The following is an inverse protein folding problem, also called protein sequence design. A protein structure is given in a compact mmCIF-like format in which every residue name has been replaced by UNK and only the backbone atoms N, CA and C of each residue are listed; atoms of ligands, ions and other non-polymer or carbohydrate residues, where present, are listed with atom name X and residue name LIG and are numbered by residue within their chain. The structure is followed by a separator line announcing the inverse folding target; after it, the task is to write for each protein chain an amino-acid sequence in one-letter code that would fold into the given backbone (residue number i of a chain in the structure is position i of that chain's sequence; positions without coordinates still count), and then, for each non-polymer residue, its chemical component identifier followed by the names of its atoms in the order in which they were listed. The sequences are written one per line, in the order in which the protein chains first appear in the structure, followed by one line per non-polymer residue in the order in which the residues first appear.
data_IF_705532681593
#
_entry.id   IF_705532681593
#
_cell.length_a   1.000
_cell.length_b   1.000
_cell.length_c   1.000
_cell.angle_alpha   90.00
_cell.angle_beta   90.00
_cell.angle_gamma   90.00
#
_symmetry.space_group_name_H-M   'P 1'
#
loop_
_entity.id
_entity.type
_entity.pdbx_description
1 polymer ?
#
# COMPACT_ATOMS: atom_id res chain seq x y z
N UNK A 1 27.48 17.25 13.63
CA UNK A 1 27.19 15.43 14.62
C UNK A 1 26.03 15.40 14.42
N UNK A 2 25.04 14.64 13.86
CA UNK A 2 24.00 13.97 14.48
C UNK A 2 23.59 14.05 15.95
N UNK A 3 22.48 14.92 16.66
CA UNK A 3 22.32 14.88 17.87
C UNK A 3 22.00 13.07 17.87
N UNK A 4 22.94 12.63 19.19
CA UNK A 4 23.04 11.43 19.72
C UNK A 4 21.64 11.39 20.55
N UNK A 5 20.55 10.38 19.97
CA UNK A 5 19.30 10.24 20.80
C UNK A 5 19.02 9.78 22.36
N UNK A 6 18.85 10.39 23.45
CA UNK A 6 18.79 9.85 24.40
C UNK A 6 17.86 9.73 24.91
N UNK A 7 17.75 8.53 25.86
CA UNK A 7 16.67 7.54 26.68
C UNK A 7 15.14 8.59 27.01
N UNK A 8 15.69 9.73 27.32
CA UNK A 8 15.10 10.54 27.77
C UNK A 8 14.04 11.02 26.96
N UNK A 9 14.82 11.57 25.91
CA UNK A 9 13.73 11.99 24.25
C UNK A 9 12.97 11.00 23.59
N UNK A 10 13.68 9.48 23.94
CA UNK A 10 12.56 8.47 23.52
C UNK A 10 11.32 8.25 24.40
N UNK A 11 11.33 8.50 25.53
CA UNK A 11 10.96 7.93 26.73
C UNK A 11 9.72 9.39 26.32
N UNK A 12 9.79 10.50 26.27
CA UNK A 12 8.87 11.63 25.98
C UNK A 12 7.98 11.27 24.91
N UNK A 13 8.52 10.68 23.58
CA UNK A 13 8.20 10.72 22.68
C UNK A 13 7.07 9.19 22.62
N UNK A 14 7.46 8.52 23.85
CA UNK A 14 6.15 7.32 23.97
C UNK A 14 6.74 6.01 22.92
N UNK A 15 8.58 6.19 22.74
CA UNK A 15 8.82 4.78 22.06
C UNK A 15 8.88 3.70 22.43
N UNK A 16 8.75 3.57 24.03
CA UNK A 16 8.76 2.48 24.88
C UNK A 16 7.84 1.93 24.74
N UNK A 17 6.18 2.32 24.43
CA UNK A 17 4.91 1.70 24.42
C UNK A 17 4.81 0.67 23.23
N UNK A 18 4.87 -0.64 24.05
CA UNK A 18 4.36 -1.72 22.61
C UNK A 18 2.83 -1.72 23.03
N UNK A 19 2.47 -3.21 22.31
CA UNK A 19 0.98 -3.78 22.06
C UNK A 19 0.62 -4.37 23.29
N UNK A 20 -0.73 -4.80 23.61
CA UNK A 20 -1.31 -5.59 24.30
C UNK A 20 -0.78 -6.79 24.71
N UNK A 21 -0.63 -7.40 25.61
CA UNK A 21 0.11 -8.72 26.80
C UNK A 21 -0.53 -9.77 25.50
N UNK A 22 -1.77 -9.73 24.38
CA UNK A 22 -2.40 -10.92 24.36
C UNK A 22 -1.82 -11.02 22.48
N UNK A 23 -1.37 -9.91 22.10
CA UNK A 23 -1.07 -9.52 20.79
C UNK A 23 0.34 -9.83 20.58
N UNK A 24 1.69 -10.11 21.88
CA UNK A 24 2.90 -10.09 21.39
C UNK A 24 3.57 -11.27 20.69
N UNK A 25 4.79 -11.02 20.23
CA UNK A 25 5.29 -12.23 19.55
C UNK A 25 6.48 -12.89 20.33
N UNK A 26 6.43 -13.85 20.90
CA UNK A 26 7.56 -14.36 22.15
C UNK A 26 9.14 -14.16 21.84
N UNK A 27 9.13 -14.09 20.39
CA UNK A 27 10.39 -13.70 19.46
C UNK A 27 10.74 -12.59 20.70
N UNK A 28 10.30 -11.12 20.73
CA UNK A 28 10.44 -10.02 20.91
C UNK A 28 10.40 -10.15 22.24
N UNK A 29 10.54 -11.48 23.20
CA UNK A 29 10.84 -11.05 24.71
C UNK A 29 12.31 -10.97 25.24
N UNK A 30 13.05 -10.70 24.44
CA UNK A 30 14.30 -10.22 24.82
C UNK A 30 14.36 -8.75 24.61
N UNK A 31 13.30 -8.19 23.76
CA UNK A 31 13.66 -6.75 23.62
C UNK A 31 12.33 -6.11 24.62
N UNK A 32 11.53 -6.99 25.10
CA UNK A 32 10.45 -5.97 26.36
C UNK A 32 11.15 -6.34 27.56
N UNK A 33 10.64 -4.83 28.41
CA UNK A 33 11.24 -4.36 29.72
C UNK A 33 10.67 -5.35 30.91
N UNK A 34 8.97 -4.59 30.83
CA UNK A 34 7.98 -5.47 31.60
C UNK A 34 6.85 -5.09 31.11
N UNK A 35 5.45 -5.23 32.30
CA UNK A 35 4.31 -5.25 31.48
C UNK A 35 3.67 -4.42 32.30
N UNK A 36 3.15 -3.20 32.17
CA UNK A 36 2.24 -2.41 33.12
C UNK A 36 0.99 -2.23 31.87
N UNK A 37 0.03 -2.41 33.01
CA UNK A 37 -1.67 -2.33 33.10
C UNK A 37 -1.78 -3.19 31.55
N UNK A 38 -1.46 -4.00 31.05
CA UNK A 38 -1.71 -5.17 29.88
C UNK A 38 -0.56 -4.65 28.77
N UNK A 39 0.10 -3.74 28.79
CA UNK A 39 0.88 -3.27 27.46
C UNK A 39 1.84 -3.88 27.96
N UNK A 40 2.78 -4.37 27.13
CA UNK A 40 4.22 -4.50 27.02
C UNK A 40 5.15 -3.18 27.01
N UNK A 41 5.60 -3.20 27.92
CA UNK A 41 7.05 -1.79 27.51
C UNK A 41 8.26 -1.90 26.85
N UNK A 42 8.68 -1.67 26.15
CA UNK A 42 9.64 -1.87 25.25
C UNK A 42 11.32 -1.12 26.07
N UNK A 43 12.26 -2.37 26.20
CA UNK A 43 13.66 -1.40 26.31
C UNK A 43 14.23 -0.55 25.84
N UNK A 44 13.93 0.68 26.40
CA UNK A 44 14.62 2.02 25.45
C UNK A 44 15.73 1.92 25.18
N UNK A 45 16.44 1.35 26.31
CA UNK A 45 18.47 1.01 26.40
C UNK A 45 19.08 -0.09 24.99
N UNK A 46 17.64 -0.60 24.92
CA UNK A 46 18.10 -1.87 24.01
C UNK A 46 17.91 -1.22 22.23
N UNK A 47 16.46 -0.25 22.33
CA UNK A 47 16.51 0.48 21.34
C UNK A 47 17.50 1.16 21.20
N UNK A 48 18.24 2.40 22.07
CA UNK A 48 19.21 3.33 21.73
C UNK A 48 20.50 2.50 21.12
N UNK A 49 21.01 1.05 22.17
CA UNK A 49 22.11 0.57 21.14
C UNK A 49 21.75 -0.07 19.58
N UNK A 50 20.24 -0.45 19.56
CA UNK A 50 19.79 -1.26 18.17
C UNK A 50 20.04 0.42 17.12
N UNK A 51 19.47 1.15 17.32
CA UNK A 51 18.92 2.61 16.73
C UNK A 51 20.87 3.12 16.06
N UNK A 52 21.68 2.87 17.02
CA UNK A 52 22.99 3.20 16.99
C UNK A 52 24.04 2.38 16.32
N UNK A 53 23.54 1.07 15.92
CA UNK A 53 23.66 0.24 14.97
C UNK A 53 23.23 0.06 14.02
N UNK A 54 22.03 0.43 13.58
CA UNK A 54 21.36 0.63 12.55
C UNK A 54 22.04 1.77 11.32
N UNK A 55 21.84 3.10 12.60
CA UNK A 55 22.18 4.11 11.45
C UNK A 55 23.72 4.13 12.01
N UNK A 56 24.48 2.94 11.81
CA UNK A 56 26.18 3.41 12.04
C UNK A 56 26.21 2.86 10.20
N UNK A 57 25.43 1.71 10.14
CA UNK A 57 25.31 0.52 8.71
C UNK A 57 24.64 1.50 7.78
N UNK A 58 23.51 1.99 8.12
CA UNK A 58 22.60 2.94 6.77
C UNK A 58 23.93 4.17 6.35
N UNK A 59 24.57 4.74 7.63
CA UNK A 59 25.37 5.69 7.02
C UNK A 59 26.50 5.69 5.77
N UNK A 60 27.00 4.42 6.35
CA UNK A 60 27.96 3.96 5.52
C UNK A 60 27.18 3.16 4.29
N UNK A 61 26.21 2.79 3.94
CA UNK A 61 25.57 2.49 2.78
C UNK A 61 25.14 3.81 1.95
N UNK A 62 24.26 4.55 2.44
CA UNK A 62 24.47 5.94 1.78
C UNK A 62 25.83 6.38 1.49
N UNK A 63 27.03 6.60 1.92
CA UNK A 63 28.25 7.03 2.06
C UNK A 63 28.72 6.10 0.47
N UNK A 64 28.27 4.91 0.20
CA UNK A 64 28.49 3.46 -0.90
C UNK A 64 27.21 4.53 -2.00
N UNK A 65 26.87 5.54 -1.84
CA UNK A 65 25.85 6.12 -2.75
C UNK A 65 25.15 5.00 -3.40
N UNK A 66 24.40 3.50 -2.74
CA UNK A 66 23.11 3.34 -3.09
C UNK A 66 22.06 3.93 -2.48
N UNK A 67 21.01 3.50 -2.80
CA UNK A 67 19.78 4.15 -2.63
C UNK A 67 18.76 3.41 -1.15
N UNK A 68 18.17 4.01 -0.27
CA UNK A 68 17.82 3.18 0.79
C UNK A 68 16.54 3.16 0.22
N UNK A 69 15.63 2.92 0.23
CA UNK A 69 13.83 2.60 0.59
C UNK A 69 13.37 2.44 1.39
N UNK A 70 12.36 3.80 1.55
CA UNK A 70 11.43 3.73 2.71
C UNK A 70 10.27 3.17 2.87
N UNK A 71 9.76 2.31 2.94
CA UNK A 71 8.31 1.89 3.43
C UNK A 71 7.17 1.99 4.53
N UNK A 72 6.29 2.65 4.24
CA UNK A 72 5.50 2.59 5.19
C UNK A 72 3.88 3.18 4.69
N UNK A 73 2.98 2.18 5.21
CA UNK A 73 1.72 2.68 4.73
C UNK A 73 0.70 2.29 5.60
N UNK A 74 1.40 2.81 6.75
CA UNK A 74 0.73 3.23 8.32
C UNK A 74 -0.16 4.83 8.17
N UNK A 75 -0.70 4.82 8.65
CA UNK A 75 -1.67 6.05 8.35
C UNK A 75 -0.77 7.12 9.27
N UNK A 76 -0.25 6.93 10.19
CA UNK A 76 0.30 7.54 11.15
C UNK A 76 1.88 7.77 10.67
N UNK A 77 2.20 6.99 9.52
CA UNK A 77 3.58 7.06 9.52
C UNK A 77 3.89 8.24 7.71
N UNK A 78 2.48 7.77 7.76
CA UNK A 78 2.58 7.83 5.72
C UNK A 78 3.26 9.64 5.18
N UNK A 79 2.82 10.67 6.10
CA UNK A 79 3.34 12.06 6.12
C UNK A 79 4.70 12.00 6.25
N UNK A 80 5.07 11.86 7.89
CA UNK A 80 6.18 12.24 8.19
C UNK A 80 7.26 11.14 7.38
N UNK A 81 6.72 10.17 6.95
CA UNK A 81 8.40 9.45 6.11
C UNK A 81 8.04 10.46 5.18
N UNK A 82 7.22 10.68 4.71
CA UNK A 82 7.36 11.27 3.04
C UNK A 82 7.78 12.69 3.39
N UNK A 83 7.66 13.81 4.19
CA UNK A 83 8.39 14.53 4.90
C UNK A 83 9.62 14.47 4.97
N UNK A 84 10.54 13.84 5.75
CA UNK A 84 11.52 13.53 6.47
C UNK A 84 12.01 12.60 5.36
N UNK A 85 11.85 12.06 4.80
CA UNK A 85 12.77 10.89 3.62
C UNK A 85 13.01 11.76 2.53
N UNK A 86 11.81 12.68 1.59
CA UNK A 86 11.85 13.97 0.77
C UNK A 86 12.77 14.47 0.97
N UNK A 87 13.31 15.22 2.09
CA UNK A 87 14.25 16.36 2.07
C UNK A 87 16.04 15.63 2.33
N UNK A 88 16.28 14.59 2.12
CA UNK A 88 16.83 13.35 2.35
C UNK A 88 17.35 12.98 0.63
N UNK A 89 16.34 13.22 -0.14
CA UNK A 89 16.20 12.78 -1.60
C UNK A 89 16.26 11.51 -1.56
N UNK A 90 15.71 10.35 -0.71
CA UNK A 90 15.72 8.88 -0.92
C UNK A 90 14.56 8.55 -1.39
N UNK A 91 14.69 7.70 -2.09
CA UNK A 91 12.75 7.44 -1.98
C UNK A 91 12.31 5.84 -1.36
N UNK A 92 10.90 6.72 -1.37
CA UNK A 92 10.16 6.46 -0.47
C UNK A 92 8.36 5.59 -0.59
N UNK A 93 8.05 4.85 -0.16
CA UNK A 93 6.99 4.18 -0.60
C UNK A 93 5.34 4.15 0.64
N UNK A 94 4.69 5.16 0.73
CA UNK A 94 3.61 5.71 1.74
C UNK A 94 2.24 4.88 1.54
N UNK A 95 1.88 4.88 0.31
CA UNK A 95 0.35 4.36 -0.07
C UNK A 95 0.23 2.99 0.15
N UNK A 96 0.80 2.63 -1.09
CA UNK A 96 0.54 0.96 -1.30
C UNK A 96 1.79 0.54 -1.50
N UNK A 97 2.28 -1.00 -1.06
CA UNK A 97 3.35 -2.26 -2.07
C UNK A 97 2.55 -2.75 -3.04
N UNK A 98 3.03 -2.49 -3.67
CA UNK A 98 2.61 -3.22 -4.68
C UNK A 98 3.30 -4.71 -4.77
N UNK A 99 2.46 -5.88 -4.67
CA UNK A 99 3.56 -7.43 -4.96
C UNK A 99 4.37 -7.34 -5.85
N UNK A 100 5.67 -7.99 -6.03
CA UNK A 100 6.47 -7.61 -7.30
C UNK A 100 7.42 -6.52 -7.17
N UNK A 101 7.19 -5.77 -6.12
CA UNK A 101 7.92 -4.45 -6.14
C UNK A 101 9.86 -4.34 -6.65
N UNK A 102 10.26 -5.69 -5.97
CA UNK A 102 11.14 -5.92 -5.49
C UNK A 102 11.60 -7.00 -6.55
N UNK A 103 11.09 -7.98 -6.41
CA UNK A 103 11.43 -9.54 -7.10
C UNK A 103 10.91 -9.20 -8.61
N UNK A 104 9.71 -8.50 -8.98
CA UNK A 104 9.61 -8.10 -10.16
C UNK A 104 9.85 -6.40 -10.74
N UNK A 105 11.14 -6.13 -10.35
CA UNK A 105 11.60 -4.55 -11.12
C UNK A 105 11.35 -4.17 -11.86
N UNK A 106 11.94 -5.38 -12.98
CA UNK A 106 11.82 -4.63 -14.10
C UNK A 106 10.47 -4.06 -14.89
N UNK A 107 9.13 -4.61 -14.35
CA UNK A 107 7.90 -4.67 -14.71
C UNK A 107 7.64 -3.34 -14.39
N UNK A 108 7.67 -2.98 -12.60
CA UNK A 108 7.89 -1.66 -12.04
C UNK A 108 8.41 -0.96 -12.74
N UNK A 109 10.03 -0.76 -12.94
CA UNK A 109 10.17 0.22 -14.11
C UNK A 109 9.36 0.31 -15.44
N UNK A 110 8.78 -0.15 -15.82
CA UNK A 110 8.08 -0.15 -17.05
C UNK A 110 6.70 0.57 -16.69
N UNK A 111 6.27 0.46 -15.46
CA UNK A 111 5.17 1.57 -15.15
C UNK A 111 5.46 2.69 -14.67
N UNK A 112 7.01 2.72 -14.33
CA UNK A 112 7.94 4.27 -14.35
C UNK A 112 7.66 5.41 -15.53
N UNK A 113 8.12 4.38 -16.54
CA UNK A 113 8.83 4.31 -18.01
C UNK A 113 7.07 5.34 -18.29
N UNK A 114 6.42 4.37 -17.98
CA UNK A 114 4.96 5.20 -18.93
C UNK A 114 4.53 6.43 -17.85
N UNK A 115 4.84 6.76 -17.00
CA UNK A 115 4.82 7.86 -15.89
C UNK A 115 5.04 9.20 -16.77
N UNK A 116 6.45 8.85 -17.06
CA UNK A 116 7.74 9.95 -17.67
C UNK A 116 7.25 9.90 -18.80
N UNK A 117 6.79 8.84 -19.67
CA UNK A 117 5.97 8.93 -21.26
C UNK A 117 5.04 9.91 -21.08
N UNK A 118 4.12 10.02 -20.04
CA UNK A 118 2.92 10.89 -20.14
C UNK A 118 3.43 12.07 -19.90
N UNK A 119 4.21 12.25 -18.87
CA UNK A 119 4.78 13.82 -18.70
C UNK A 119 5.49 14.01 -19.97
N UNK A 120 5.99 13.54 -20.84
CA UNK A 120 6.90 13.91 -21.97
C UNK A 120 5.62 14.29 -23.02
N UNK A 121 4.64 13.61 -23.07
CA UNK A 121 3.53 13.89 -23.87
C UNK A 121 2.95 14.94 -23.58
N UNK A 122 2.58 14.99 -22.36
CA UNK A 122 2.20 16.67 -21.94
C UNK A 122 2.82 18.17 -22.20
N UNK A 123 4.39 17.92 -22.21
CA UNK A 123 5.18 18.27 -22.37
C UNK A 123 5.12 18.74 -24.29
N UNK A 124 5.48 17.46 -24.92
CA UNK A 124 5.28 18.27 -26.88
C UNK A 124 3.99 18.68 -27.24
N UNK A 125 2.75 18.55 -26.15
CA UNK A 125 1.56 18.79 -27.14
C UNK A 125 0.62 17.60 -27.66
N UNK A 126 1.79 17.10 -27.60
CA UNK A 126 0.60 15.75 -28.29
C UNK A 126 -0.22 15.01 -27.40
N UNK A 127 -0.64 15.30 -26.12
CA UNK A 127 -1.52 15.18 -25.22
C UNK A 127 -2.78 16.27 -25.47
N UNK A 128 -2.65 17.14 -26.28
CA UNK A 128 -4.00 17.66 -27.16
C UNK A 128 -4.46 17.39 -28.34
N UNK A 129 -3.79 16.50 -28.64
CA UNK A 129 -4.87 15.52 -29.65
C UNK A 129 -5.77 14.48 -29.55
N UNK A 130 -5.24 13.80 -27.93
CA UNK A 130 -6.00 12.59 -27.85
C UNK A 130 -7.60 13.78 -27.23
N UNK A 131 -8.30 13.14 -27.45
CA UNK A 131 -10.21 13.19 -27.47
C UNK A 131 -9.75 13.20 -25.61
N UNK A 132 -10.95 13.94 -25.51
CA UNK A 132 -11.40 14.61 -23.90
C UNK A 132 -11.57 13.43 -23.11
N UNK A 133 -12.01 12.13 -23.26
CA UNK A 133 -12.27 11.14 -22.13
C UNK A 133 -11.21 10.19 -22.35
N UNK A 134 -10.26 10.27 -23.59
CA UNK A 134 -8.69 10.04 -23.23
C UNK A 134 -7.52 10.23 -22.57
N UNK A 135 -8.09 11.49 -22.75
CA UNK A 135 -7.14 12.76 -21.75
C UNK A 135 -7.09 12.61 -20.40
N UNK A 136 -9.05 12.82 -20.11
CA UNK A 136 -8.87 12.17 -18.41
C UNK A 136 -8.81 10.93 -18.17
N UNK A 137 -8.82 10.31 -18.69
CA UNK A 137 -8.18 8.50 -18.75
C UNK A 137 -6.47 8.24 -18.16
N UNK A 138 -5.52 9.36 -18.98
CA UNK A 138 -4.45 9.13 -18.99
C UNK A 138 -3.91 10.35 -17.63
N UNK A 139 -5.31 11.43 -17.60
CA UNK A 139 -4.50 12.05 -16.52
C UNK A 139 -4.58 11.26 -14.79
N UNK A 140 -6.28 10.32 -14.91
CA UNK A 140 -6.28 9.48 -13.60
C UNK A 140 -5.28 8.46 -13.88
N UNK A 141 -4.98 8.20 -14.88
CA UNK A 141 -3.52 6.65 -14.43
C UNK A 141 -2.48 7.43 -14.10
N UNK A 142 -1.93 8.52 -14.91
CA UNK A 142 -0.74 9.74 -14.07
C UNK A 142 -0.95 10.23 -12.92
N UNK A 143 -1.84 10.63 -12.30
CA UNK A 143 -1.99 10.88 -10.80
C UNK A 143 -2.03 9.34 -10.06
N UNK A 144 -2.16 8.27 -10.37
CA UNK A 144 -2.62 7.23 -10.02
C UNK A 144 -1.14 6.70 -9.79
N UNK A 145 -0.45 6.65 -11.02
CA UNK A 145 1.04 6.61 -11.05
C UNK A 145 1.91 7.01 -10.09
N UNK A 146 1.89 8.47 -10.41
CA UNK A 146 2.60 9.54 -9.21
C UNK A 146 2.52 9.22 -8.12
N UNK A 147 1.20 9.00 -7.34
CA UNK A 147 0.49 8.73 -5.85
C UNK A 147 1.05 7.51 -5.37
N UNK A 148 1.72 6.31 -6.23
CA UNK A 148 2.28 5.33 -5.72
C UNK A 148 3.41 5.58 -5.92
N UNK A 149 4.11 5.60 -7.05
CA UNK A 149 5.33 5.30 -7.38
C UNK A 149 6.51 6.78 -7.88
N UNK A 150 5.92 7.97 -7.52
CA UNK A 150 6.39 9.25 -7.63
C UNK A 150 7.99 9.38 -7.34
N UNK A 151 7.78 8.91 -5.88
CA UNK A 151 9.28 9.21 -5.47
C UNK A 151 10.67 8.12 -5.67
N UNK A 152 9.99 7.13 -6.59
CA UNK A 152 10.63 5.92 -6.95
C UNK A 152 11.17 5.96 -8.74
N UNK A 153 10.73 7.41 -9.30
CA UNK A 153 10.85 7.39 -10.48
C UNK A 153 12.11 7.49 -10.83
N UNK A 154 13.45 8.36 -9.99
CA UNK A 154 14.75 8.25 -10.36
C UNK A 154 15.18 6.89 -10.35
N UNK A 155 14.76 5.94 -9.62
CA UNK A 155 15.30 5.01 -9.50
C UNK A 155 15.85 3.41 -10.48
N UNK A 156 16.95 3.79 -11.47
CA UNK A 156 17.22 2.71 -11.98
C UNK A 156 17.48 1.67 -11.55
N UNK A 157 18.13 1.51 -10.55
CA UNK A 157 18.62 -0.30 -9.98
C UNK A 157 18.01 -0.71 -8.80
N UNK A 158 18.07 -1.74 -8.09
CA UNK A 158 17.44 -2.07 -7.01
C UNK A 158 18.18 -1.04 -5.71
N UNK A 159 17.63 -0.94 -4.70
CA UNK A 159 18.06 -0.13 -3.09
C UNK A 159 18.69 -1.28 -2.99
N UNK A 160 20.15 -0.38 -2.26
CA UNK A 160 20.97 -1.05 -1.35
C UNK A 160 20.52 -1.82 -0.24
N UNK A 161 19.78 -1.46 0.78
CA UNK A 161 18.81 -1.66 2.16
C UNK A 161 17.49 -0.98 1.76
N UNK A 162 16.44 -1.27 2.82
CA UNK A 162 15.31 -0.83 2.72
C UNK A 162 14.83 -0.43 4.18
N UNK A 163 14.49 0.46 5.04
CA UNK A 163 14.05 0.75 5.98
C UNK A 163 12.20 0.59 5.62
N UNK A 164 11.42 -0.01 6.64
CA UNK A 164 10.58 -0.65 6.73
C UNK A 164 10.01 -0.32 8.05
N UNK A 165 8.62 0.55 8.45
CA UNK A 165 8.10 1.03 9.39
C UNK A 165 6.95 -0.19 9.38
N UNK A 166 6.49 -0.75 10.88
CA UNK A 166 5.67 -1.70 11.02
C UNK A 166 5.89 -3.00 9.41
N UNK A 167 6.40 -4.20 10.08
CA UNK A 167 6.81 -5.34 9.54
C UNK A 167 5.75 -6.08 9.95
N UNK A 168 4.44 -6.00 10.86
CA UNK A 168 3.61 -7.18 10.50
C UNK A 168 2.66 -6.63 9.05
N UNK A 169 2.24 -5.35 8.91
CA UNK A 169 1.67 -4.52 8.04
C UNK A 169 2.71 -5.44 6.58
N UNK A 170 3.79 -4.93 6.64
CA UNK A 170 4.36 -4.50 5.24
C UNK A 170 5.03 -6.09 5.27
N UNK A 171 4.42 -6.89 5.88
CA UNK A 171 5.58 -8.64 5.51
C UNK A 171 5.31 -9.16 3.69
N UNK A 172 4.87 -7.89 3.25
CA UNK A 172 5.14 -8.61 1.69
C UNK A 172 6.76 -7.87 1.24
N UNK A 173 6.68 -6.67 1.18
CA UNK A 173 8.04 -5.81 1.41
C UNK A 173 9.44 -6.99 2.24
N UNK A 174 9.16 -7.09 3.32
CA UNK A 174 10.25 -8.10 4.15
C UNK A 174 10.06 -9.08 3.20
N UNK A 175 9.29 -10.31 3.30
CA UNK A 175 9.62 -10.91 1.94
C UNK A 175 10.14 -11.00 0.73
N UNK A 176 9.65 -10.08 -0.22
CA UNK A 176 10.53 -9.47 -1.04
C UNK A 176 11.93 -9.32 -0.96
N UNK A 177 12.35 -8.12 0.35
CA UNK A 177 14.00 -8.14 0.07
C UNK A 177 14.69 -9.13 0.99
N UNK A 178 14.09 -10.40 1.81
CA UNK A 178 14.53 -11.90 2.24
C UNK A 178 14.97 -12.37 0.63
N UNK A 179 14.18 -12.37 -0.33
CA UNK A 179 14.42 -13.57 -1.24
C UNK A 179 15.53 -12.92 -2.21
N UNK A 180 15.50 -11.45 -2.25
CA UNK A 180 16.62 -10.41 -3.05
C UNK A 180 17.94 -10.54 -2.29
N UNK A 181 17.90 -10.76 -1.14
CA UNK A 181 19.08 -10.89 0.28
C UNK A 181 19.52 -8.89 0.06
N UNK A 182 18.21 -8.25 0.33
CA UNK A 182 18.61 -6.54 0.65
C UNK A 182 18.18 -6.35 2.14
N UNK A 183 19.62 -6.14 2.75
CA UNK A 183 19.35 -6.02 3.93
C UNK A 183 18.01 -4.92 4.48
N UNK A 184 17.53 -5.56 5.59
CA UNK A 184 16.03 -4.87 6.21
C UNK A 184 16.41 -4.62 7.31
N UNK A 185 16.03 -2.83 7.27
CA UNK A 185 16.16 -2.44 8.93
C UNK A 185 14.63 -2.16 8.95
N UNK A 186 14.14 -2.27 9.89
CA UNK A 186 12.79 -2.21 10.70
C UNK A 186 12.36 -1.52 12.09
N UNK A 187 11.44 -0.79 12.27
CA UNK A 187 11.10 -0.64 13.24
C UNK A 187 10.06 -1.36 13.61
N UNK A 188 10.25 -2.15 15.09
CA UNK A 188 9.56 -3.51 15.32
C UNK A 188 8.97 -3.27 16.36
N UNK A 189 7.60 -3.46 16.77
CA UNK A 189 6.56 -3.49 17.72
C UNK A 189 6.90 -4.67 18.42
N UNK A 190 6.20 -5.05 19.53
CA UNK A 190 5.96 -6.34 20.69
C UNK A 190 5.22 -7.14 20.08
N UNK A 191 4.67 -6.67 18.85
CA UNK A 191 3.55 -8.09 18.33
C UNK A 191 4.79 -8.60 16.36
N UNK A 192 5.73 -8.17 16.68
CA UNK A 192 6.38 -8.10 14.89
C UNK A 192 7.58 -9.67 15.52
N UNK A 193 7.75 -10.48 14.44
CA UNK A 193 8.88 -11.51 14.60
C UNK A 193 10.15 -10.37 14.51
N UNK A 194 11.10 -10.62 15.46
CA UNK A 194 12.38 -9.70 15.03
C UNK A 194 13.35 -10.78 14.16
N UNK A 195 12.94 -11.71 13.93
CA UNK A 195 14.00 -12.66 13.19
C UNK A 195 13.85 -12.35 11.71
N UNK A 196 13.23 -12.21 10.95
CA UNK A 196 13.49 -11.78 10.02
C UNK A 196 14.06 -10.13 9.26
N UNK A 197 14.47 -9.79 10.27
CA UNK A 197 14.53 -8.50 10.38
C UNK A 197 16.62 -8.44 10.31
N UNK A 198 17.47 -7.79 9.80
CA UNK A 198 18.86 -7.94 9.97
C UNK A 198 19.16 -7.12 11.01
N UNK A 199 18.59 -5.57 10.50
CA UNK A 199 18.87 -4.48 12.01
C UNK A 199 17.78 -3.74 12.29
N UNK A 200 17.34 -4.66 14.03
CA UNK A 200 16.07 -4.38 13.73
C UNK A 200 16.36 -3.11 15.20
N UNK A 201 14.87 -2.16 14.87
CA UNK A 201 15.27 -0.95 15.88
C UNK A 201 13.53 -1.55 17.01
N UNK A 202 13.68 -1.78 18.41
CA UNK A 202 12.69 -2.35 18.79
C UNK A 202 12.16 -0.94 19.39
N UNK A 203 10.47 -0.62 19.04
CA UNK A 203 10.03 0.59 18.85
C UNK A 203 8.48 0.75 18.79
N UNK A 204 8.08 1.45 19.45
CA UNK A 204 6.27 2.11 19.20
C UNK A 204 6.43 1.96 17.45
N UNK A 205 5.45 1.58 16.46
CA UNK A 205 5.00 2.16 15.17
C UNK A 205 3.56 2.34 15.21
N UNK A 206 2.94 2.44 16.61
CA UNK A 206 1.89 3.21 16.32
C UNK A 206 1.73 4.41 16.58
N UNK A 207 2.80 5.04 17.41
CA UNK A 207 2.86 6.64 17.42
C UNK A 207 3.56 7.49 16.73
N UNK A 208 2.72 8.37 16.27
CA UNK A 208 2.98 9.72 15.20
C UNK A 208 4.40 9.88 15.97
N UNK A 209 4.46 10.49 17.06
CA UNK A 209 6.02 10.98 17.79
C UNK A 209 6.82 10.25 17.61
N UNK A 210 6.78 8.84 18.06
CA UNK A 210 7.68 7.83 18.14
C UNK A 210 8.26 7.64 16.87
N UNK A 211 7.52 7.13 15.45
CA UNK A 211 7.89 6.98 14.67
C UNK A 211 8.51 8.66 14.43
N UNK A 212 8.29 9.57 14.18
CA UNK A 212 8.80 11.08 14.34
C UNK A 212 10.21 10.80 14.63
N UNK A 213 10.43 10.78 15.61
CA UNK A 213 11.68 10.78 16.22
C UNK A 213 13.05 9.76 15.83
N UNK A 214 12.52 8.46 15.49
CA UNK A 214 12.75 7.29 14.70
C UNK A 214 13.32 7.65 13.44
N UNK A 215 12.41 8.43 12.71
CA UNK A 215 12.55 8.38 11.68
C UNK A 215 13.69 9.44 11.24
N UNK A 216 13.43 10.81 12.58
CA UNK A 216 14.39 11.53 12.24
C UNK A 216 16.17 11.31 12.41
N UNK A 217 16.02 10.76 13.42
CA UNK A 217 17.45 9.83 13.67
C UNK A 217 17.87 9.31 12.61
N UNK A 218 17.09 8.58 12.33
CA UNK A 218 17.81 7.78 10.74
C UNK A 218 17.98 8.48 9.69
N UNK A 219 17.15 9.58 9.56
CA UNK A 219 17.37 10.22 8.00
C UNK A 219 18.67 11.56 8.67
N UNK A 220 18.74 11.56 9.76
CA UNK A 220 20.22 12.55 10.00
C UNK A 220 21.33 11.70 9.70
N UNK A 221 21.31 10.24 10.00
CA UNK A 221 22.61 9.48 9.72
C UNK A 221 22.59 9.47 8.13
N UNK A 222 21.05 9.23 7.05
CA UNK A 222 21.89 9.18 6.23
C UNK A 222 21.84 10.36 5.52
N UNK A 223 22.08 11.30 5.86
CA UNK A 223 22.37 12.63 5.51
C UNK A 223 23.45 12.84 5.67
N UNK A 224 24.14 12.61 6.64
CA UNK A 224 25.31 12.62 7.14
C UNK A 224 26.53 11.65 6.26
N UNK A 225 25.98 10.60 5.86
CA UNK A 225 26.89 9.56 5.19
C UNK A 225 26.99 10.32 3.36
N UNK A 226 26.03 11.40 3.10
CA UNK A 226 25.47 11.25 1.78
C UNK A 226 26.27 12.57 1.66
N UNK A 227 26.88 13.53 3.15
CA UNK A 227 27.17 14.73 3.23
C UNK A 227 28.81 14.13 3.22
N UNK A 228 29.54 13.12 3.17
CA UNK A 228 30.55 12.60 3.73
C UNK A 228 30.72 11.61 1.86
N UNK A 229 29.85 11.32 1.65
CA UNK A 229 30.28 10.87 -0.08
C UNK A 229 30.51 12.36 -0.80
N UNK A 230 29.83 13.20 -0.16
CA UNK A 230 30.08 14.57 -1.25
C UNK A 230 31.15 15.41 -1.18
N UNK A 231 32.03 15.44 -0.03
CA UNK A 231 32.80 16.14 0.28
C UNK A 231 33.99 14.46 -0.38
N UNK A 232 34.56 14.04 -0.14
CA UNK A 232 35.04 12.56 -0.55
C UNK A 232 35.27 12.99 -2.16
N UNK A 233 34.07 12.85 -2.75
CA UNK A 233 34.04 13.11 -3.89
C UNK A 233 34.42 14.41 -4.57
N UNK A 234 34.38 15.69 -3.33
CA UNK A 234 35.12 17.29 -3.99
C UNK A 234 37.05 16.94 -3.70
N UNK A 235 36.96 16.30 -2.46
CA UNK A 235 38.43 15.61 -2.49
C UNK A 235 38.88 15.43 -3.68
N UNK A 236 38.26 14.32 -3.79
CA UNK A 236 39.12 13.46 -5.22
C UNK A 236 38.80 14.31 -6.11
N UNK A 237 37.83 15.08 -6.69
CA UNK A 237 38.02 16.16 -8.14
C UNK A 237 38.55 16.95 -7.91
N UNK A 238 39.36 17.65 -6.38
CA UNK A 238 40.18 18.76 -6.42
C UNK A 238 41.93 18.81 -6.26
N UNK A 239 41.84 16.84 -5.94
CA UNK A 239 43.31 16.11 -5.57
C UNK A 239 44.06 15.59 -6.95
N UNK A 240 42.95 16.22 -8.26
CA UNK A 240 43.57 16.03 -9.62
C UNK A 240 44.36 17.40 -10.67
N UNK A 241 45.56 17.54 -9.57
CA UNK A 241 47.07 17.78 -10.48
C UNK A 241 47.47 17.55 -11.22
N UNK A 242 48.17 16.91 -11.68
CA UNK A 242 48.71 15.82 -12.76
C UNK A 242 49.90 15.73 -11.99
N UNK A 243 50.39 14.82 -11.11
CA UNK A 243 51.54 14.40 -10.60
C UNK A 243 52.19 13.73 -11.87
N UNK A 244 52.98 14.53 -13.00
CA UNK A 244 53.86 13.58 -13.37
C UNK A 244 55.42 12.98 -12.57
N UNK A 245 55.85 11.87 -12.93
CA UNK A 245 56.76 11.13 -12.91
C UNK A 245 56.70 10.98 -10.59
N UNK A 246 57.47 9.46 -10.24
CA UNK A 246 58.79 8.46 -11.20
C UNK A 246 58.52 7.19 -10.61
N UNK A 247 58.86 6.10 -11.93
CA UNK A 247 58.49 5.08 -11.60
C UNK A 247 60.01 4.65 -11.25
N UNK A 248 59.82 3.98 -10.03
CA UNK A 248 61.22 3.67 -9.42
C UNK A 248 60.89 1.75 -9.49
N UNK A 249 62.16 1.43 -10.47
CA UNK A 249 61.73 0.11 -10.48
C UNK A 249 62.50 -0.56 -9.50
N UNK A 250 62.05 -2.06 -8.88
CA UNK A 250 63.17 -2.40 -8.12
C UNK A 250 62.65 -3.98 -8.23
N UNK A 251 63.90 -4.89 -8.83
CA UNK A 251 64.48 -6.33 -9.52
C UNK A 251 63.49 -7.38 -8.07
N UNK A 252 63.25 -7.66 -9.36
CA UNK A 252 62.85 -9.65 -8.44
C UNK A 252 64.41 -10.14 -8.77
N UNK A 253 64.83 -11.32 -8.04
CA UNK A 253 65.95 -12.57 -8.23
C UNK A 253 64.88 -13.49 -8.20
N UNK A 254 65.54 -14.09 -9.44
CA UNK A 254 65.54 -14.97 -10.30
C UNK A 254 65.78 -16.30 -9.54
N UNK A 255 65.34 -17.73 -9.77
CA UNK A 255 66.06 -19.44 -9.81
C UNK A 255 64.77 -19.89 -10.48
N UNK A 256 65.77 -20.49 -11.58
CA UNK A 256 65.96 -21.71 -12.25
C UNK A 256 64.71 -22.21 -13.17
N UNK A 257 65.04 -22.44 -14.62
CA UNK A 257 64.04 -22.98 -15.21
C UNK A 257 64.58 -25.07 -14.88
N UNK A 258 63.63 -25.56 -15.48
CA UNK A 258 63.90 -26.93 -16.36
C UNK A 258 62.73 -26.97 -17.38
N UNK A 259 62.75 -26.87 -18.71
CA UNK A 259 62.79 -28.00 -19.65
C UNK A 259 61.63 -28.53 -19.66
N UNK A 260 60.72 -29.18 -20.66
CA UNK A 260 61.23 -29.18 -22.11
C UNK A 260 59.73 -29.56 -22.68
N UNK A 261 58.98 -28.84 -23.97
CA UNK A 261 58.66 -29.54 -25.14
C UNK A 261 58.62 -31.27 -25.29
N UNK A 262 57.63 -30.98 -26.21
CA UNK A 262 55.92 -30.60 -26.73
C UNK A 262 55.16 -31.69 -27.44
N UNK A 263 53.95 -32.52 -27.29
CA UNK A 263 52.99 -32.67 -28.44
C UNK A 263 51.96 -32.22 -28.28
N UNK A 264 51.66 -31.30 -29.58
CA UNK A 264 51.52 -31.63 -30.61
C UNK A 264 50.08 -32.13 -31.67
N UNK A 265 49.05 -31.23 -31.75
CA UNK A 265 48.50 -31.74 -33.03
C UNK A 265 47.00 -32.19 -33.29
N UNK A 266 45.87 -31.67 -33.56
CA UNK A 266 44.85 -32.41 -34.49
C UNK A 266 44.04 -33.09 -34.30
N UNK A 267 43.21 -33.21 -34.49
CA UNK A 267 41.89 -32.47 -35.50
C UNK A 267 40.68 -31.89 -35.27
N UNK A 268 40.31 -31.17 -35.90
CA UNK A 268 38.79 -30.76 -36.09
C UNK A 268 37.41 -32.24 -36.50
N UNK A 269 36.77 -32.32 -36.49
CA UNK A 269 35.87 -32.35 -37.59
C UNK A 269 34.26 -31.79 -36.71
N UNK A 270 33.32 -31.92 -37.82
CA UNK A 270 32.29 -30.78 -37.80
C UNK A 270 31.19 -31.43 -38.05
N UNK A 271 29.51 -30.81 -38.36
CA UNK A 271 28.58 -30.96 -38.50
C UNK A 271 27.89 -32.62 -37.65
N UNK A 272 26.52 -32.21 -37.07
CA UNK A 272 25.51 -32.81 -37.55
C UNK A 272 24.17 -31.66 -37.01
N UNK A 273 23.57 -31.13 -37.58
CA UNK A 273 21.82 -30.66 -37.58
C UNK A 273 20.79 -31.74 -37.55
N UNK A 274 19.83 -31.23 -37.27
CA UNK A 274 18.00 -31.32 -37.33
C UNK A 274 18.18 -32.70 -36.77
N UNK A 275 16.53 -33.20 -36.71
CA UNK A 275 15.19 -31.91 -37.20
C UNK A 275 14.48 -31.82 -35.88
N UNK A 276 13.84 -30.54 -36.14
CA UNK A 276 12.06 -30.66 -37.08
C UNK A 276 10.95 -31.53 -36.98
N UNK A 277 10.29 -31.17 -36.43
CA UNK A 277 8.95 -31.75 -36.73
C UNK A 277 8.13 -31.11 -36.77
N UNK A 278 7.81 -30.67 -38.34
CA UNK A 278 6.16 -29.76 -38.54
C UNK A 278 5.24 -31.30 -38.79
N UNK A 279 4.09 -30.82 -37.79
CA UNK A 279 2.80 -31.62 -38.21
C UNK A 279 1.64 -30.63 -38.33
N UNK A 280 1.07 -30.81 -39.61
CA UNK A 280 -0.07 -30.03 -40.44
C UNK A 280 -1.67 -30.14 -40.67
N UNK A 281 -2.42 -30.34 -40.12
CA UNK A 281 -3.91 -30.08 -40.92
C UNK A 281 -4.30 -28.89 -40.24
N UNK A 282 -5.07 -27.95 -40.53
CA UNK A 282 -6.02 -27.44 -41.65
C UNK A 282 -7.45 -26.86 -40.87
N UNK A 283 -8.44 -26.11 -41.12
CA UNK A 283 -9.34 -25.01 -40.54
C UNK A 283 -10.63 -24.94 -41.14
N UNK A 284 -11.70 -24.55 -40.33
CA UNK A 284 -12.76 -24.00 -40.33
C UNK A 284 -13.99 -24.80 -40.42
N UNK A 285 -15.41 -24.22 -40.32
CA UNK A 285 -15.43 -23.02 -39.95
C UNK A 285 -16.48 -21.75 -39.14
N UNK A 286 -16.69 -21.15 -39.42
CA UNK A 286 -17.75 -19.67 -38.53
C UNK A 286 -19.36 -20.25 -39.27
N UNK A 287 -20.06 -19.53 -38.56
CA UNK A 287 -21.21 -19.06 -39.18
C UNK A 287 -21.69 -17.75 -38.94
N UNK A 288 -21.64 -16.70 -40.23
CA UNK A 288 -23.29 -16.24 -39.96
C UNK A 288 -23.32 -15.06 -39.05
N UNK A 289 -23.09 -13.84 -39.60
CA UNK A 289 -23.43 -12.47 -40.02
C UNK A 289 -25.19 -12.74 -39.66
N UNK A 290 -25.79 -11.72 -38.53
CA UNK A 290 -27.05 -11.10 -38.52
C UNK A 290 -27.36 -9.66 -38.11
N UNK A 291 -27.55 -8.64 -39.10
CA UNK A 291 -27.69 -7.27 -39.17
C UNK A 291 -29.03 -7.13 -38.21
N UNK A 292 -28.92 -6.28 -37.25
CA UNK A 292 -30.25 -5.02 -37.53
C UNK A 292 -29.99 -3.93 -37.02
N UNK A 293 -30.16 -2.87 -37.63
CA UNK A 293 -30.62 -1.90 -37.40
C UNK A 293 -30.92 -0.55 -36.00
N UNK A 294 -30.22 0.37 -36.46
CA UNK A 294 -30.81 2.13 -35.74
C UNK A 294 -31.64 2.50 -36.81
N UNK A 295 -32.48 3.48 -36.12
CA UNK A 295 -32.59 4.31 -35.37
C UNK A 295 -33.50 5.34 -34.20
N UNK A 296 -33.81 6.20 -33.89
CA UNK A 296 -32.41 7.75 -34.27
C UNK A 296 -32.69 8.25 -33.02
N UNK A 297 -31.62 9.52 -33.17
CA UNK A 297 -31.74 10.94 -32.38
C UNK A 297 -32.88 11.68 -32.78
N UNK A 298 -33.23 12.67 -32.13
CA UNK A 298 -33.49 14.56 -32.38
C UNK A 298 -33.37 14.86 -31.00
N UNK A 299 -32.42 15.62 -30.28
CA UNK A 299 -32.45 17.47 -30.61
C UNK A 299 -33.94 17.92 -29.25
N UNK A 300 -33.87 18.56 -28.39
CA UNK A 300 -32.84 20.52 -28.68
C UNK A 300 -33.28 20.42 -26.80
N UNK A 301 -32.42 21.35 -26.99
CA UNK A 301 -32.51 22.22 -25.46
C UNK A 301 -33.38 23.40 -25.20
N UNK A 302 -33.84 24.39 -24.34
CA UNK A 302 -32.95 24.83 -23.41
C UNK A 302 -33.48 25.26 -21.84
N UNK A 303 -32.73 25.48 -21.15
CA UNK A 303 -32.82 26.59 -19.71
C UNK A 303 -33.51 27.19 -19.67
N UNK A 304 -34.37 27.25 -18.13
CA UNK A 304 -34.58 29.12 -17.21
C UNK A 304 -34.19 28.79 -16.02
N UNK A 305 -33.44 29.19 -15.69
CA UNK A 305 -33.25 29.66 -13.92
C UNK A 305 -34.50 30.78 -13.20
N UNK A 306 -34.92 30.84 -12.59
CA UNK A 306 -35.37 31.85 -11.80
C UNK A 306 -35.36 31.69 -9.61
N UNK A 307 -34.85 32.41 -8.86
CA UNK A 307 -34.23 32.69 -7.75
C UNK A 307 -35.34 33.37 -7.08
N UNK A 308 -35.70 32.97 -5.81
CA UNK A 308 -35.61 33.75 -4.75
C UNK A 308 -36.82 35.16 -4.58
N UNK A 309 -37.52 34.84 -3.25
CA UNK A 309 -38.39 36.04 -2.41
C UNK A 309 -39.92 36.58 -3.03
N UNK A 310 -40.82 35.40 -2.20
CA UNK A 310 -41.83 36.03 -1.66
C UNK A 310 -42.04 35.35 -0.36
N UNK A 311 -41.61 36.07 0.87
CA UNK A 311 -42.16 36.69 1.87
C UNK A 311 -43.18 35.93 2.56
N UNK A 312 -42.62 35.44 3.94
CA UNK A 312 -42.78 36.28 4.85
C UNK A 312 -43.83 37.07 5.60
N UNK A 313 -45.17 36.77 5.14
CA UNK A 313 -46.33 36.61 6.30
C UNK A 313 -46.85 36.25 6.33
N UNK A 314 -46.76 34.98 7.31
CA UNK A 314 -47.58 34.63 8.31
C UNK A 314 -46.64 33.72 9.00
N UNK A 315 -46.03 34.19 9.85
CA UNK A 315 -45.12 33.83 11.21
C UNK A 315 -46.22 34.60 12.69
N UNK A 316 -47.51 34.72 11.99
CA UNK A 316 -48.31 34.97 13.12
C UNK A 316 -49.34 34.09 13.80
N UNK A 317 -49.23 32.84 13.84
CA UNK A 317 -50.84 31.95 14.66
C UNK A 317 -49.43 30.50 15.31
N UNK A 318 -49.59 31.07 16.81
CA UNK A 318 -49.02 29.64 17.27
C UNK A 318 -48.97 28.41 17.55
N UNK A 319 -48.03 27.78 17.78
CA UNK A 319 -47.87 26.06 18.68
C UNK A 319 -49.15 26.01 18.90
N UNK A 320 -49.44 24.49 18.70
CA UNK A 320 -49.71 23.37 19.35
C UNK A 320 -49.75 22.32 18.23
N UNK A 321 -49.01 21.10 18.30
CA UNK A 321 -49.13 19.95 17.52
C UNK A 321 -48.54 19.83 16.57
N UNK A 322 -46.94 19.58 16.19
CA UNK A 322 -46.42 19.07 15.61
C UNK A 322 -46.66 17.64 14.80
N UNK A 323 -46.69 17.48 13.68
CA UNK A 323 -47.18 16.28 12.66
C UNK A 323 -45.49 15.88 12.06
N UNK A 324 -44.81 14.60 12.98
CA UNK A 324 -43.78 14.18 11.93
C UNK A 324 -43.53 13.82 10.43
N UNK A 325 -42.70 14.06 10.02
CA UNK A 325 -42.06 13.74 8.75
C UNK A 325 -41.74 12.44 8.98
N UNK A 326 -41.98 11.38 8.50
CA UNK A 326 -41.17 9.69 8.24
C UNK A 326 -40.04 10.06 8.18
N UNK A 327 -38.95 9.50 8.96
CA UNK A 327 -37.60 9.12 8.83
C UNK A 327 -37.47 7.80 8.53
N UNK A 328 -36.98 7.26 7.11
CA UNK A 328 -36.83 5.56 6.89
C UNK A 328 -35.87 5.10 8.02
N UNK A 329 -36.09 3.45 8.16
CA UNK A 329 -35.60 2.86 9.23
C UNK A 329 -34.52 2.31 8.72
N UNK A 330 -33.49 1.84 9.62
CA UNK A 330 -32.07 1.48 9.32
C UNK A 330 -32.23 -0.14 9.06
N UNK A 331 -32.78 -0.61 7.98
CA UNK A 331 -32.81 -2.71 8.15
C UNK A 331 -31.79 -3.21 7.84
N UNK A 332 -30.83 -3.08 8.27
CA UNK A 332 -29.73 -3.52 8.62
C UNK A 332 -29.62 -4.06 9.83
N UNK A 333 -30.09 -3.30 10.59
CA UNK A 333 -30.21 -3.98 12.50
C UNK A 333 -31.08 -5.55 12.26
N UNK A 334 -31.69 -6.01 11.01
CA UNK A 334 -32.41 -7.48 10.79
C UNK A 334 -31.56 -8.27 10.27
N UNK A 335 -31.31 -9.56 11.11
CA UNK A 335 -29.87 -10.54 10.97
C UNK A 335 -30.48 -11.18 9.65
N UNK A 336 -29.30 -11.48 8.12
CA UNK A 336 -29.54 -11.52 7.44
C UNK A 336 -29.42 -10.94 6.39
N UNK A 337 -29.94 -9.01 6.57
CA UNK A 337 -30.13 -8.53 5.52
C UNK A 337 -28.93 -7.32 5.64
N UNK A 338 -27.62 -7.54 4.93
CA UNK A 338 -26.89 -6.91 4.51
C UNK A 338 -27.31 -5.26 3.74
N UNK A 339 -25.73 -4.90 4.08
CA UNK A 339 -26.52 -3.16 3.15
C UNK A 339 -26.78 -3.26 1.49
N UNK A 340 -26.70 -4.43 0.80
CA UNK A 340 -27.48 -4.38 -0.56
C UNK A 340 -28.77 -4.58 -0.38
N UNK A 341 -28.88 -5.83 0.36
CA UNK A 341 -30.44 -5.89 0.46
C UNK A 341 -31.20 -4.94 0.81
N UNK A 342 -31.10 -4.31 1.92
CA UNK A 342 -31.53 -3.03 2.50
C UNK A 342 -31.36 -1.95 1.39
N UNK A 343 -30.67 -1.64 0.68
CA UNK A 343 -30.59 -0.59 -0.48
C UNK A 343 -31.97 -1.37 -1.44
N UNK A 344 -32.03 -2.65 -2.08
CA UNK A 344 -32.58 -3.04 -2.65
C UNK A 344 -34.46 -3.34 -2.09
N UNK A 345 -34.35 -3.45 -0.97
CA UNK A 345 -35.70 -3.20 -0.17
C UNK A 345 -36.22 -1.81 -0.34
N UNK A 346 -35.12 -0.92 0.50
CA UNK A 346 -35.70 0.50 0.16
C UNK A 346 -36.20 1.10 -1.23
N UNK A 347 -35.25 0.15 -2.04
CA UNK A 347 -35.56 0.81 -3.80
C UNK A 347 -36.91 0.27 -4.34
N UNK A 348 -37.72 -0.82 -3.26
CA UNK A 348 -38.82 -1.26 -3.94
C UNK A 348 -40.29 -0.61 -2.59
N UNK A 349 -39.61 0.42 -2.17
CA UNK A 349 -40.46 0.83 -1.09
C UNK A 349 -40.89 0.97 0.08
N UNK A 350 -39.71 -0.44 0.68
CA UNK A 350 -40.07 -1.38 2.19
C UNK A 350 -38.92 -0.83 2.71
N UNK A 351 -39.31 0.51 3.11
CA UNK A 351 -37.99 1.48 3.76
C UNK A 351 -37.90 1.63 5.16
N UNK A 352 -39.26 1.09 6.00
CA UNK A 352 -39.99 1.22 7.43
C UNK A 352 -39.44 -0.45 7.97
N UNK A 353 -39.60 -0.60 9.40
CA UNK A 353 -40.08 -1.89 9.66
C UNK A 353 -40.88 -2.50 9.83
N UNK A 354 -42.18 -1.36 9.84
CA UNK A 354 -43.43 -1.26 9.60
C UNK A 354 -44.12 -1.89 8.47
N UNK A 355 -43.59 -1.46 7.12
CA UNK A 355 -43.63 -1.95 5.95
C UNK A 355 -43.02 -3.58 5.62
N UNK A 356 -42.07 -3.73 6.16
CA UNK A 356 -41.37 -4.89 5.83
C UNK A 356 -41.88 -5.57 6.74
N UNK A 357 -42.20 -5.77 7.82
CA UNK A 357 -43.20 -6.92 8.36
C UNK A 357 -44.27 -7.07 8.16
N UNK A 358 -45.33 -6.51 7.10
CA UNK A 358 -46.45 -6.53 6.54
C UNK A 358 -46.25 -7.15 5.38
N UNK A 359 -45.03 -7.59 4.66
CA UNK A 359 -44.66 -8.11 3.30
C UNK A 359 -44.53 -9.90 3.70
N UNK A 360 -44.42 -10.38 2.52
CA UNK A 360 -44.61 -11.79 2.65
C UNK A 360 -43.21 -12.14 2.30
N UNK A 361 -42.68 -13.32 3.08
CA UNK A 361 -41.37 -13.46 2.34
C UNK A 361 -41.22 -14.05 0.81
N UNK A 362 -42.21 -14.62 0.14
CA UNK A 362 -42.01 -14.88 -1.14
C UNK A 362 -41.70 -13.47 -2.13
N UNK A 363 -42.48 -12.27 -1.99
CA UNK A 363 -42.49 -11.16 -2.57
C UNK A 363 -41.21 -10.40 -2.00
N UNK A 364 -40.87 -10.45 -0.57
CA UNK A 364 -39.20 -10.61 -0.71
C UNK A 364 -37.87 -10.88 -1.07
N UNK A 365 -38.46 -11.96 -1.08
CA UNK A 365 -37.06 -13.20 -2.14
C UNK A 365 -37.08 -12.73 -4.05
N UNK A 366 -38.54 -12.36 -4.78
CA UNK A 366 -38.77 -11.71 -5.73
C UNK A 366 -38.00 -10.67 -6.27
N UNK A 367 -38.71 -9.41 -4.99
CA UNK A 367 -37.60 -8.25 -5.05
C UNK A 367 -36.04 -8.74 -5.22
N UNK A 368 -35.19 -8.80 -4.19
CA UNK A 368 -34.41 -9.36 -3.85
C UNK A 368 -33.15 -10.27 -5.34
N UNK A 369 -34.74 -11.26 -6.48
CA UNK A 369 -33.85 -11.66 -7.41
C UNK A 369 -33.84 -10.90 -8.62
N UNK A 370 -35.05 -10.34 -8.55
CA UNK A 370 -34.64 -9.17 -9.44
C UNK A 370 -33.79 -7.81 -9.48
N UNK A 371 -33.49 -7.77 -8.23
CA UNK A 371 -32.33 -6.76 -7.83
C UNK A 371 -31.28 -7.36 -8.10
N UNK A 372 -30.80 -8.60 -7.92
CA UNK A 372 -29.83 -9.12 -8.12
C UNK A 372 -29.58 -10.67 -8.15
N UNK A 373 -28.99 -11.33 -9.13
CA UNK A 373 -29.02 -12.98 -9.55
C UNK A 373 -27.82 -13.74 -8.13
N UNK A 374 -27.31 -12.42 -7.68
CA UNK A 374 -26.39 -12.95 -6.53
C UNK A 374 -27.06 -12.74 -5.59
N UNK A 375 -28.23 -12.33 -5.39
CA UNK A 375 -29.10 -12.62 -3.76
C UNK A 375 -30.13 -13.47 -3.72
N UNK A 376 -30.16 -14.34 -4.73
CA UNK A 376 -31.54 -15.43 -4.85
C UNK A 376 -30.94 -16.69 -3.91
N UNK A 377 -29.75 -16.27 -3.24
CA UNK A 377 -29.66 -17.88 -2.42
C UNK A 377 -30.19 -17.12 -0.77
N UNK A 378 -30.49 -15.88 -1.02
CA UNK A 378 -30.77 -15.45 0.63
C UNK A 378 -32.33 -15.93 1.07
N UNK A 379 -32.25 -15.72 2.20
CA UNK A 379 -33.48 -16.36 2.29
C UNK A 379 -34.37 -15.29 3.41
N UNK A 380 -35.59 -14.94 3.22
CA UNK A 380 -36.31 -13.75 3.74
C UNK A 380 -37.16 -14.37 4.73
N UNK A 381 -37.20 -16.04 4.84
CA UNK A 381 -38.31 -16.24 5.64
C UNK A 381 -38.69 -15.33 6.96
N UNK A 382 -37.50 -14.96 8.01
CA UNK A 382 -37.61 -14.90 9.11
C UNK A 382 -37.50 -13.04 9.25
N UNK A 383 -37.29 -12.32 7.76
CA UNK A 383 -37.25 -10.84 7.97
C UNK A 383 -38.52 -10.40 8.50
N UNK A 384 -39.59 -10.64 7.90
CA UNK A 384 -40.84 -9.99 8.20
C UNK A 384 -41.29 -10.01 10.21
N UNK A 385 -40.56 -11.19 10.45
CA UNK A 385 -41.20 -11.46 12.27
C UNK A 385 -39.73 -10.13 13.04
N UNK A 386 -38.87 -10.44 12.08
CA UNK A 386 -37.87 -9.58 12.88
C UNK A 386 -38.06 -8.04 12.56
N UNK A 387 -38.61 -7.42 11.57
CA UNK A 387 -38.66 -6.67 10.92
C UNK A 387 -39.98 -5.65 12.07
N UNK A 388 -41.32 -7.03 12.52
CA UNK A 388 -42.21 -7.22 13.50
C UNK A 388 -41.37 -6.44 14.50
N UNK A 389 -40.78 -7.13 15.38
CA UNK A 389 -40.18 -7.30 16.84
C UNK A 389 -39.27 -5.67 16.76
N UNK A 390 -38.46 -5.64 16.09
CA UNK A 390 -37.96 -4.17 15.36
C UNK A 390 -39.16 -3.38 15.33
N UNK A 391 -40.17 -3.13 14.77
CA UNK A 391 -40.95 -2.13 14.59
C UNK A 391 -42.27 -2.10 16.14
N UNK A 392 -42.04 -3.14 16.65
CA UNK A 392 -42.73 -2.63 18.36
C UNK A 392 -41.77 -2.32 19.42
N UNK A 393 -40.68 -2.05 18.58
CA UNK A 393 -39.14 -1.49 19.62
C UNK A 393 -38.71 -2.62 20.66
N UNK A 394 -39.54 -3.86 20.47
CA UNK A 394 -38.75 -4.81 21.45
C UNK A 394 -37.29 -5.51 21.00
N UNK A 395 -36.24 -4.57 21.15
CA UNK A 395 -35.14 -4.47 20.97
C UNK A 395 -34.35 -5.90 21.84
N UNK A 396 -34.91 -6.21 22.91
CA UNK A 396 -34.19 -7.28 23.93
C UNK A 396 -34.53 -8.52 23.35
N UNK A 397 -35.64 -8.01 23.60
CA UNK A 397 -36.39 -9.34 22.47
C UNK A 397 -35.85 -10.20 21.16
N UNK A 398 -35.79 -8.98 20.45
CA UNK A 398 -35.14 -9.58 18.99
C UNK A 398 -33.95 -9.58 19.04
N UNK A 399 -33.14 -9.77 19.97
CA UNK A 399 -31.66 -9.70 20.09
C UNK A 399 -31.15 -11.28 20.66
N UNK A 400 -31.90 -11.56 21.87
CA UNK A 400 -32.37 -12.76 22.38
C UNK A 400 -32.70 -14.32 21.26
N UNK A 401 -33.59 -13.38 20.28
CA UNK A 401 -34.44 -14.33 19.45
C UNK A 401 -32.78 -14.63 18.36
N UNK A 402 -31.97 -13.17 17.80
CA UNK A 402 -30.97 -13.47 16.68
C UNK A 402 -30.06 -13.91 17.43
N UNK A 403 -29.41 -14.06 18.92
CA UNK A 403 -28.31 -14.96 19.38
C UNK A 403 -29.10 -16.42 19.18
N UNK A 404 -30.22 -17.16 19.57
CA UNK A 404 -30.68 -18.14 19.21
C UNK A 404 -30.84 -18.61 17.86
N UNK A 405 -31.31 -17.88 16.72
CA UNK A 405 -31.49 -18.28 15.70
C UNK A 405 -29.96 -18.17 14.95
N UNK A 406 -29.65 -19.68 14.26
CA UNK A 406 -28.50 -19.58 13.72
C UNK A 406 -28.85 -18.94 12.02
N UNK A 407 -28.50 -17.83 11.62
CA UNK A 407 -28.46 -16.76 10.49
C UNK A 407 -29.92 -16.54 10.04
N UNK A 408 -30.65 -15.99 10.77
CA UNK A 408 -32.49 -15.65 10.67
C UNK A 408 -33.16 -16.85 9.91
N UNK A 409 -32.78 -18.03 10.43
CA UNK A 409 -33.55 -19.43 10.29
C UNK A 409 -33.87 -20.37 11.29
N UNK A 410 -35.31 -20.20 11.27
CA UNK A 410 -36.04 -21.22 12.94
C UNK A 410 -35.71 -22.53 13.05
#
# INVERSE_FOLDING_TARGET
MAKKVEVKDLLEAGVHFGHLTRKWNPNMAPYIYMERNGIHVINLYKTVAKLEEANEALKKIAASGRKILFVATKKQAKDIVAEKVANVNMPYITERWPGGMLTNFVTIRKAVKKMASIDRMKKDGTFLTLSKKERLQVDRLRAKLEKNLGSISEMTRLPGAIFIVDTMREHIAVKEAQKLNIPIFAMVDTNSDPRDIDFLIPSNDDASKSIEIIMQSVTDAVAEGLSERKSEKQAESEGAEPKKEEKVVKEAPEIAKVETEPIAKDETKEIEEAPVVADTTQPEPTPETVETKAPPVVAKNPRTEVDVEEVKEEVAKEKSTSKKASKSDDLTKIEGVGPKAAEALANAGFETFGKLAKADADKIKEILTEASSRMAHLDPTSWPKQAQMAADEKWDELKEWQDKAKGGVE
#
